data_IF_315457386791
#
_entry.id   IF_315457386791
#
_cell.length_a   1.000
_cell.length_b   1.000
_cell.length_c   1.000
_cell.angle_alpha   90.00
_cell.angle_beta   90.00
_cell.angle_gamma   90.00
#
_symmetry.space_group_name_H-M   'P 1'
#
loop_
_entity.id
_entity.type
_entity.pdbx_description
1 polymer ?
#
# COMPACT_ATOMS: atom_id res chain seq x y z
N UNK A 1 28.05 14.03 -84.84
CA UNK A 1 28.97 14.96 -84.69
C UNK A 1 28.83 15.18 -83.17
N UNK A 2 30.20 14.77 -83.01
CA UNK A 2 31.63 15.31 -82.11
C UNK A 2 30.94 16.12 -81.06
N UNK A 3 31.51 16.04 -80.04
CA UNK A 3 32.80 14.84 -79.28
C UNK A 3 32.06 15.24 -77.55
N UNK A 4 32.92 14.23 -76.66
CA UNK A 4 32.86 13.86 -75.24
C UNK A 4 34.69 13.93 -75.38
N UNK A 5 35.18 14.17 -74.06
CA UNK A 5 34.60 14.25 -72.89
C UNK A 5 35.51 15.47 -71.94
N UNK A 6 35.45 15.38 -70.54
CA UNK A 6 36.37 15.69 -69.09
C UNK A 6 35.49 15.12 -68.49
N UNK A 7 37.03 14.02 -67.44
CA UNK A 7 36.98 13.17 -65.97
C UNK A 7 36.22 14.13 -64.95
N UNK A 8 36.05 13.28 -64.17
CA UNK A 8 36.54 14.12 -62.84
C UNK A 8 36.49 12.09 -62.09
N UNK A 9 36.85 11.94 -61.14
CA UNK A 9 37.63 11.37 -60.27
C UNK A 9 36.13 10.65 -59.14
N UNK A 10 37.08 9.27 -58.86
CA UNK A 10 36.00 8.41 -57.95
C UNK A 10 36.57 8.63 -56.54
N UNK A 11 35.63 9.39 -55.59
CA UNK A 11 36.21 8.75 -54.12
C UNK A 11 34.38 8.43 -53.39
N UNK A 12 34.68 6.99 -53.17
CA UNK A 12 33.81 6.23 -52.44
C UNK A 12 33.55 6.98 -50.88
N UNK A 13 32.78 7.25 -50.40
CA UNK A 13 33.14 7.89 -49.13
C UNK A 13 32.05 6.54 -48.22
N UNK A 14 32.83 6.25 -47.21
CA UNK A 14 32.42 4.67 -46.15
C UNK A 14 31.67 5.78 -45.51
N UNK A 15 30.44 5.79 -45.52
CA UNK A 15 29.25 6.33 -44.15
C UNK A 15 28.91 4.98 -43.08
N UNK A 16 29.75 5.19 -41.90
CA UNK A 16 29.84 4.74 -40.71
C UNK A 16 28.31 4.48 -40.31
N UNK A 17 27.77 3.67 -40.04
CA UNK A 17 26.43 3.44 -38.97
C UNK A 17 27.16 3.67 -37.64
N UNK A 18 26.77 4.40 -37.08
CA UNK A 18 27.04 4.65 -35.57
C UNK A 18 25.24 4.62 -35.36
N UNK A 19 24.65 3.22 -34.52
CA UNK A 19 23.49 3.58 -34.20
C UNK A 19 23.63 4.34 -32.85
N UNK A 20 23.04 5.37 -32.71
CA UNK A 20 22.70 6.12 -31.33
C UNK A 20 21.29 5.45 -30.43
N UNK A 21 21.24 4.72 -29.94
CA UNK A 21 20.87 4.58 -28.46
C UNK A 21 20.00 6.10 -27.87
N UNK A 22 18.64 6.25 -28.48
CA UNK A 22 18.08 7.02 -27.60
C UNK A 22 17.77 6.71 -26.71
N UNK A 23 18.29 6.96 -25.71
CA UNK A 23 17.32 6.93 -23.93
C UNK A 23 16.42 7.58 -24.09
N UNK A 24 14.92 6.71 -24.30
CA UNK A 24 13.52 7.53 -23.89
C UNK A 24 13.78 6.71 -22.25
N UNK A 25 14.09 7.94 -21.39
CA UNK A 25 13.76 8.38 -20.42
C UNK A 25 11.97 8.60 -20.26
N UNK A 26 10.99 7.69 -19.73
CA UNK A 26 9.86 7.97 -19.69
C UNK A 26 9.82 10.05 -18.59
N UNK A 27 8.71 10.67 -19.35
CA UNK A 27 8.40 11.72 -18.63
C UNK A 27 8.05 12.00 -17.63
N UNK A 28 8.12 13.08 -16.63
CA UNK A 28 7.75 13.47 -14.81
C UNK A 28 6.72 12.56 -14.87
N UNK A 29 6.64 11.91 -13.58
CA UNK A 29 5.27 10.90 -13.05
C UNK A 29 4.37 11.58 -12.75
N UNK A 30 4.06 12.80 -12.36
CA UNK A 30 2.86 14.02 -12.10
C UNK A 30 3.76 15.54 -11.98
N UNK A 31 2.72 16.45 -11.94
CA UNK A 31 3.31 18.04 -11.75
C UNK A 31 3.84 17.61 -9.73
N UNK A 32 4.60 18.13 -10.27
CA UNK A 32 5.40 18.27 -8.18
C UNK A 32 4.57 19.26 -8.02
N UNK A 33 3.82 19.03 -6.58
CA UNK A 33 3.57 20.13 -5.79
C UNK A 33 4.86 20.54 -5.16
N UNK A 34 5.02 21.91 -4.66
CA UNK A 34 5.93 22.25 -4.07
C UNK A 34 6.90 21.86 -2.66
N UNK A 35 7.36 20.96 -2.91
CA UNK A 35 8.54 19.97 -1.97
C UNK A 35 9.01 21.37 -1.00
N UNK A 36 8.26 21.03 0.35
CA UNK A 36 9.11 21.98 1.42
C UNK A 36 10.69 21.91 0.93
N UNK A 37 11.37 23.14 0.90
CA UNK A 37 12.71 23.65 0.23
C UNK A 37 13.61 22.93 1.32
N UNK A 38 13.21 22.06 2.24
CA UNK A 38 14.09 21.68 3.45
C UNK A 38 13.05 20.84 4.14
N UNK A 39 13.16 19.49 4.11
CA UNK A 39 12.45 18.50 4.69
C UNK A 39 12.87 19.05 6.59
N UNK A 40 11.76 19.26 7.27
CA UNK A 40 12.08 19.29 8.91
C UNK A 40 11.52 18.42 9.32
N UNK A 41 12.46 17.42 10.29
CA UNK A 41 11.49 16.59 11.55
C UNK A 41 10.04 16.92 11.98
N UNK A 42 9.22 16.48 12.16
CA UNK A 42 8.09 16.79 13.08
C UNK A 42 8.06 17.12 14.06
N UNK A 43 7.53 18.20 15.04
CA UNK A 43 8.13 18.69 16.30
C UNK A 43 7.51 17.05 17.77
N UNK A 44 6.77 16.66 16.80
CA UNK A 44 6.39 15.45 18.32
C UNK A 44 7.25 13.84 17.78
N UNK A 45 8.50 14.10 17.12
CA UNK A 45 9.54 12.91 16.94
C UNK A 45 9.61 11.81 17.88
N UNK A 46 9.70 12.48 18.93
CA UNK A 46 9.69 11.58 20.03
C UNK A 46 9.09 10.65 20.54
N UNK A 47 7.72 10.83 20.20
CA UNK A 47 6.28 10.60 20.10
C UNK A 47 6.19 9.33 19.42
N UNK A 48 6.53 9.43 18.20
CA UNK A 48 6.73 8.84 16.47
C UNK A 48 7.71 7.83 16.44
N UNK A 49 8.98 7.89 17.47
CA UNK A 49 10.05 7.00 17.63
C UNK A 49 9.58 5.94 19.04
N UNK A 50 8.85 6.42 19.46
CA UNK A 50 7.69 5.79 20.79
C UNK A 50 6.74 4.71 20.33
N UNK A 51 5.86 5.27 19.24
CA UNK A 51 5.11 4.48 18.44
C UNK A 51 5.39 3.27 17.84
N UNK A 52 6.85 3.52 16.83
CA UNK A 52 7.66 2.90 15.79
C UNK A 52 8.18 1.69 16.75
N UNK A 53 8.90 1.44 18.01
CA UNK A 53 9.15 1.01 18.87
C UNK A 53 8.36 -0.35 19.05
N UNK A 54 7.22 0.37 19.22
CA UNK A 54 6.16 -0.62 19.94
C UNK A 54 5.24 -1.33 19.25
N UNK A 55 5.61 -0.62 17.54
CA UNK A 55 5.29 -1.50 16.73
C UNK A 55 6.30 -2.50 15.85
N UNK A 56 7.52 -2.14 15.98
CA UNK A 56 8.82 -2.89 16.18
C UNK A 56 8.48 -4.21 16.39
N UNK A 57 7.66 -4.06 17.85
CA UNK A 57 8.07 -5.69 18.74
C UNK A 57 7.10 -6.58 18.18
N UNK A 58 5.96 -5.88 17.46
CA UNK A 58 5.36 -6.92 16.47
C UNK A 58 5.82 -7.60 15.67
N UNK A 59 5.91 -6.67 14.85
CA UNK A 59 7.35 -7.14 13.32
C UNK A 59 8.26 -8.40 13.68
N UNK A 60 8.63 -7.70 14.61
CA UNK A 60 9.73 -8.30 15.16
C UNK A 60 9.88 -10.12 15.68
N UNK A 61 8.27 -10.05 16.84
CA UNK A 61 7.66 -11.34 17.16
C UNK A 61 7.47 -12.31 16.03
N UNK A 62 6.77 -11.72 15.22
CA UNK A 62 6.08 -12.50 14.34
C UNK A 62 7.00 -12.52 12.52
N UNK A 63 8.06 -12.24 13.24
CA UNK A 63 9.47 -12.93 11.79
C UNK A 63 9.48 -14.13 11.34
N UNK A 64 9.35 -14.33 10.61
CA UNK A 64 9.39 -15.89 10.37
C UNK A 64 10.98 -16.11 8.93
N UNK A 65 12.37 -16.71 10.21
CA UNK A 65 13.47 -16.63 9.95
C UNK A 65 14.10 -17.97 8.37
N UNK A 66 12.82 -18.37 7.94
CA UNK A 66 12.97 -19.14 7.09
C UNK A 66 12.73 -18.59 5.98
N UNK A 67 11.97 -17.85 5.69
CA UNK A 67 11.61 -17.13 4.34
C UNK A 67 11.89 -15.74 4.92
N UNK A 68 11.83 -14.63 5.64
CA UNK A 68 11.94 -13.43 6.10
C UNK A 68 10.56 -12.88 5.98
N UNK A 69 9.72 -13.26 5.69
CA UNK A 69 7.92 -13.07 5.83
C UNK A 69 7.52 -12.61 7.52
N UNK A 70 6.56 -12.32 7.60
CA UNK A 70 5.80 -11.58 8.53
C UNK A 70 4.29 -12.22 8.88
N UNK A 71 3.91 -12.21 9.89
CA UNK A 71 2.59 -13.32 9.97
C UNK A 71 1.72 -11.68 10.10
N UNK A 72 0.28 -11.98 9.30
CA UNK A 72 -0.18 -10.89 8.86
C UNK A 72 -1.04 -10.77 10.10
N UNK A 73 -1.05 -11.21 11.20
CA UNK A 73 -1.75 -11.44 12.71
C UNK A 73 -1.25 -12.21 13.09
N UNK A 74 -1.11 -11.95 14.61
CA UNK A 74 -0.24 -12.56 15.74
C UNK A 74 -0.44 -14.18 15.72
N UNK A 75 0.67 -14.58 15.40
CA UNK A 75 0.50 -16.70 15.20
C UNK A 75 -0.11 -16.97 14.32
N UNK A 76 -0.98 -16.24 13.21
CA UNK A 76 -1.34 -16.81 12.13
C UNK A 76 -0.07 -16.89 10.80
N UNK A 77 0.23 -18.15 10.67
CA UNK A 77 1.70 -17.99 9.69
C UNK A 77 1.08 -17.82 8.12
N UNK A 78 -0.10 -16.94 8.16
CA UNK A 78 -0.46 -16.74 5.94
C UNK A 78 -0.31 -15.09 6.33
N UNK A 79 0.22 -14.45 4.58
CA UNK A 79 0.46 -13.61 4.45
C UNK A 79 -0.84 -13.28 2.97
N UNK A 80 -1.32 -12.15 3.21
CA UNK A 80 -1.54 -11.81 1.76
C UNK A 80 -0.60 -10.80 1.13
N UNK A 81 -0.63 -10.42 -0.33
CA UNK A 81 0.37 -10.26 -1.61
C UNK A 81 0.42 -8.22 -0.47
N UNK A 82 -0.56 -7.98 0.01
CA UNK A 82 -0.82 -6.66 0.42
C UNK A 82 0.07 -7.15 2.05
N UNK A 83 0.04 -7.94 2.76
CA UNK A 83 0.33 -7.93 4.11
C UNK A 83 2.52 -8.05 4.21
N UNK A 84 2.88 -9.03 2.97
CA UNK A 84 4.02 -9.36 2.56
C UNK A 84 4.26 -7.83 2.29
N UNK A 85 3.89 -6.87 1.63
CA UNK A 85 4.02 -5.38 1.16
C UNK A 85 4.51 -4.80 2.71
N UNK A 86 3.81 -4.87 3.49
CA UNK A 86 3.51 -4.59 4.80
C UNK A 86 5.04 -4.97 5.69
N UNK A 87 5.25 -6.07 5.57
CA UNK A 87 6.32 -6.96 5.98
C UNK A 87 7.37 -6.33 5.39
N UNK A 88 7.80 -5.83 4.27
CA UNK A 88 9.53 -5.24 3.33
C UNK A 88 9.10 -3.68 4.41
N UNK A 89 8.15 -3.35 4.67
CA UNK A 89 7.36 -1.76 4.89
C UNK A 89 8.05 -1.40 6.52
N UNK A 90 7.55 -2.86 7.34
CA UNK A 90 7.88 -2.97 8.23
C UNK A 90 9.74 -2.47 8.73
N UNK A 91 10.64 -3.67 7.72
CA UNK A 91 11.75 -3.87 8.33
C UNK A 91 12.46 -3.00 7.50
N UNK A 92 12.05 -2.22 6.15
CA UNK A 92 12.86 -1.31 5.80
C UNK A 92 12.87 0.12 6.70
N UNK A 93 11.78 0.19 7.10
CA UNK A 93 11.25 1.36 8.24
C UNK A 93 12.28 1.64 9.64
N UNK A 94 12.13 0.09 10.23
CA UNK A 94 12.92 -0.02 11.40
C UNK A 94 14.34 -0.38 11.08
N UNK A 95 14.77 -0.43 10.22
CA UNK A 95 16.17 -0.19 9.99
C UNK A 95 16.88 1.04 9.96
N UNK A 96 15.87 1.79 8.71
CA UNK A 96 15.99 3.36 8.74
C UNK A 96 16.06 4.16 9.53
N UNK A 97 14.98 4.18 10.88
CA UNK A 97 14.85 4.47 12.02
C UNK A 97 15.52 4.33 13.36
N UNK A 98 16.76 3.46 12.77
CA UNK A 98 18.05 2.94 13.62
C UNK A 98 17.34 1.96 14.68
N UNK A 99 16.03 1.50 14.75
CA UNK A 99 15.49 0.27 15.35
C UNK A 99 16.26 -1.01 15.58
N UNK A 100 16.85 -1.18 14.17
CA UNK A 100 17.51 -2.61 14.33
C UNK A 100 18.87 -1.98 13.75
N UNK A 101 19.94 -2.72 13.87
CA UNK A 101 21.57 -2.49 12.94
C UNK A 101 20.64 -2.37 11.28
N UNK A 102 21.32 -1.36 10.79
CA UNK A 102 21.18 -1.78 9.10
C UNK A 102 21.57 -2.84 8.70
N UNK A 103 22.70 -3.64 8.85
CA UNK A 103 22.98 -4.85 8.60
C UNK A 103 21.66 -6.22 8.89
N UNK A 104 21.65 -5.78 10.17
CA UNK A 104 19.91 -6.92 10.52
C UNK A 104 19.00 -6.43 9.39
N UNK A 105 18.69 -5.55 9.08
CA UNK A 105 17.62 -5.25 8.33
C UNK A 105 17.40 -5.61 6.84
N UNK A 106 19.04 -5.53 6.27
CA UNK A 106 19.42 -6.13 4.84
C UNK A 106 19.05 -7.45 4.70
N UNK A 107 19.85 -8.13 6.02
CA UNK A 107 19.62 -9.27 6.29
C UNK A 107 18.12 -9.78 5.90
N UNK A 108 17.39 -9.17 6.69
CA UNK A 108 16.06 -9.70 6.74
C UNK A 108 15.30 -9.16 5.59
N UNK A 109 15.12 -7.75 4.86
CA UNK A 109 14.94 -7.60 3.20
C UNK A 109 15.62 -8.87 2.37
N UNK A 110 16.67 -8.83 2.64
CA UNK A 110 17.54 -10.08 1.34
C UNK A 110 16.93 -11.26 1.71
N UNK A 111 16.41 -12.03 2.55
CA UNK A 111 15.70 -12.96 2.70
C UNK A 111 14.60 -12.97 2.20
N UNK A 112 13.63 -12.24 2.87
CA UNK A 112 12.23 -11.68 2.31
C UNK A 112 12.08 -11.71 0.55
N UNK A 113 13.07 -11.19 0.28
CA UNK A 113 13.54 -10.53 -1.34
C UNK A 113 13.59 -12.55 -1.97
N UNK A 114 14.40 -12.69 -1.13
CA UNK A 114 14.90 -13.83 -1.86
C UNK A 114 13.43 -15.24 -2.00
N UNK A 115 12.39 -15.05 -0.59
CA UNK A 115 11.49 -16.03 -1.03
C UNK A 115 10.68 -15.70 -1.66
N UNK A 116 10.18 -14.33 -2.33
CA UNK A 116 9.74 -13.50 -3.49
C UNK A 116 9.97 -13.77 -4.68
N UNK A 117 11.28 -14.32 -4.44
CA UNK A 117 12.48 -14.37 -6.29
C UNK A 117 12.07 -15.91 -6.60
N UNK A 118 11.49 -16.47 -5.74
CA UNK A 118 11.10 -18.46 -5.52
C UNK A 118 10.13 -18.63 -5.52
N UNK A 119 9.53 -17.82 -4.83
CA UNK A 119 7.82 -18.70 -4.14
C UNK A 119 7.11 -19.00 -5.91
N UNK A 120 6.24 -19.44 -6.02
CA UNK A 120 5.29 -19.99 -6.95
C UNK A 120 4.03 -19.05 -7.49
N UNK A 121 4.32 -18.78 -8.32
CA UNK A 121 2.82 -17.89 -9.21
C UNK A 121 1.75 -18.46 -9.62
N UNK A 122 0.82 -17.76 -9.30
CA UNK A 122 -0.67 -18.33 -9.48
C UNK A 122 -0.60 -18.23 -11.27
N UNK A 123 -0.72 -19.57 -11.91
CA UNK A 123 -0.29 -19.82 -13.33
C UNK A 123 0.61 -19.06 -14.41
N UNK A 124 1.80 -19.17 -13.20
CA UNK A 124 2.99 -18.27 -13.61
C UNK A 124 3.00 -16.99 -13.72
N UNK A 125 1.72 -16.26 -14.03
CA UNK A 125 1.70 -14.33 -13.65
C UNK A 125 1.97 -13.98 -13.28
N UNK A 126 1.31 -14.05 -11.71
CA UNK A 126 1.85 -13.12 -11.01
C UNK A 126 1.43 -13.92 -9.43
N UNK A 127 1.85 -12.96 -8.11
CA UNK A 127 1.77 -13.62 -6.41
C UNK A 127 -0.23 -13.75 -6.89
N UNK A 128 -0.12 -15.74 -6.24
CA UNK A 128 -1.11 -15.48 -5.53
C UNK A 128 -1.59 -14.89 -4.36
N UNK A 129 -2.81 -14.91 -4.20
CA UNK A 129 -3.56 -14.14 -3.44
C UNK A 129 -3.21 -14.22 -1.91
N UNK A 130 -2.66 -15.31 -1.20
CA UNK A 130 -2.18 -15.90 -0.09
C UNK A 130 -1.13 -16.57 0.04
N UNK A 131 -0.06 -16.45 1.04
CA UNK A 131 1.04 -17.52 0.81
C UNK A 131 1.45 -17.87 2.31
N UNK A 132 2.01 -19.22 2.27
CA UNK A 132 2.69 -18.97 3.71
C UNK A 132 3.88 -18.66 4.47
N UNK A 133 3.59 -17.58 5.33
CA UNK A 133 4.71 -16.94 5.91
C UNK A 133 6.06 -17.86 6.62
N UNK A 134 5.61 -19.24 6.83
CA UNK A 134 6.60 -19.83 7.19
C UNK A 134 7.49 -20.35 6.32
N UNK A 135 6.85 -20.94 5.22
CA UNK A 135 7.50 -21.81 4.26
C UNK A 135 7.58 -20.91 2.87
N UNK A 136 6.93 -20.07 2.70
CA UNK A 136 6.78 -19.45 1.37
C UNK A 136 5.66 -20.10 -0.07
N UNK A 137 4.95 -21.39 0.13
CA UNK A 137 4.15 -21.75 0.03
C UNK A 137 3.05 -20.67 -0.15
N UNK A 138 2.26 -21.50 -1.53
CA UNK A 138 0.96 -20.91 -2.10
C UNK A 138 -0.14 -21.52 -0.73
N UNK A 139 -0.98 -20.82 -0.19
CA UNK A 139 -2.08 -20.96 0.79
C UNK A 139 -3.28 -20.58 -0.43
N UNK A 140 -4.65 -21.56 0.52
CA UNK A 140 -5.77 -21.82 -0.06
C UNK A 140 -6.62 -20.50 0.66
N UNK A 141 -7.79 -20.28 0.31
CA UNK A 141 -9.02 -19.77 0.57
C UNK A 141 -9.48 -20.09 1.95
N UNK A 142 -9.14 -21.19 2.89
CA UNK A 142 -9.27 -21.41 3.74
C UNK A 142 -7.92 -21.47 4.58
N UNK A 143 -6.92 -20.78 4.34
CA UNK A 143 -6.06 -20.62 4.66
C UNK A 143 -5.29 -21.70 5.15
N UNK A 144 -4.85 -23.48 4.43
CA UNK A 144 -4.59 -24.37 4.59
C UNK A 144 -3.35 -24.74 3.75
N UNK A 145 -2.30 -25.36 4.04
CA UNK A 145 -1.21 -25.57 3.26
C UNK A 145 -0.84 -27.12 2.82
N UNK A 146 -0.45 -27.53 1.50
CA UNK A 146 -0.46 -26.65 0.69
C UNK A 146 -2.00 -26.79 0.04
N UNK A 147 -2.75 -25.63 -0.24
CA UNK A 147 -4.14 -25.78 -0.34
C UNK A 147 -4.13 -26.40 -1.55
N UNK A 148 -3.62 -25.83 -2.59
CA UNK A 148 -3.70 -26.18 -4.13
C UNK A 148 -2.23 -25.96 -4.89
N UNK A 149 -2.03 -27.15 -5.85
CA UNK A 149 -0.66 -26.43 -6.50
C UNK A 149 -0.91 -25.37 -7.33
N UNK A 150 -2.52 -24.53 -7.68
CA UNK A 150 -1.97 -23.58 -8.79
C UNK A 150 -2.69 -22.24 -7.60
N UNK A 151 -3.08 -22.55 -6.66
CA UNK A 151 -3.61 -21.34 -5.81
C UNK A 151 -4.92 -20.57 -6.32
N UNK A 152 -5.39 -19.93 -5.83
CA UNK A 152 -6.87 -19.17 -6.27
C UNK A 152 -7.10 -18.15 -6.96
N UNK A 153 -6.17 -17.34 -7.09
CA UNK A 153 -6.14 -16.17 -8.22
C UNK A 153 -5.30 -15.15 -7.44
N UNK A 154 -4.99 -14.03 -8.17
CA UNK A 154 -4.26 -12.85 -7.68
C UNK A 154 -5.14 -11.37 -7.11
N UNK A 155 -4.47 -10.80 -6.46
CA UNK A 155 -5.10 -9.22 -5.95
C UNK A 155 -4.38 -8.26 -7.20
N UNK A 156 -4.87 -8.10 -7.65
CA UNK A 156 -4.25 -6.54 -8.01
C UNK A 156 -3.60 -4.96 -7.63
N UNK A 157 -4.58 -5.43 -6.16
CA UNK A 157 -4.66 -3.72 -5.47
C UNK A 157 -3.51 -4.19 -4.54
N UNK A 158 -2.96 -5.39 -4.54
CA UNK A 158 -2.03 -5.84 -3.57
C UNK A 158 -0.98 -6.15 -4.13
N UNK A 159 -0.75 -6.83 -5.47
CA UNK A 159 0.26 -6.42 -6.32
C UNK A 159 0.75 -4.89 -6.14
N UNK A 160 -0.57 -4.11 -6.40
CA UNK A 160 0.14 -2.70 -6.63
C UNK A 160 0.75 -2.01 -5.57
N UNK A 161 0.52 -2.67 -4.41
CA UNK A 161 1.08 -2.19 -2.99
C UNK A 161 2.43 -3.01 -2.73
N UNK A 162 2.52 -4.22 -3.32
CA UNK A 162 3.93 -4.64 -3.54
C UNK A 162 4.81 -4.04 -4.49
N UNK A 163 4.25 -3.75 -5.55
CA UNK A 163 5.35 -3.20 -6.53
C UNK A 163 5.95 -1.68 -5.79
N UNK A 164 5.09 -1.07 -5.40
CA UNK A 164 5.71 0.47 -4.61
C UNK A 164 6.54 0.13 -3.76
N UNK A 165 6.29 -0.82 -2.89
CA UNK A 165 7.82 -1.50 -1.75
C UNK A 165 8.86 -1.74 -2.76
N UNK A 166 8.80 -2.60 -3.16
CA UNK A 166 9.77 -2.91 -4.25
C UNK A 166 10.31 -2.12 -4.84
N UNK A 167 9.73 -0.62 -5.49
CA UNK A 167 10.69 -0.04 -6.17
C UNK A 167 11.11 1.16 -5.08
N UNK A 168 10.60 1.20 -3.64
CA UNK A 168 11.49 2.05 -2.32
C UNK A 168 13.00 1.07 -2.42
N UNK A 169 12.11 -0.07 -2.20
CA UNK A 169 13.30 -0.73 -1.59
C UNK A 169 14.90 -0.68 -2.87
N UNK A 170 14.11 -0.95 -4.38
CA UNK A 170 15.22 -0.95 -5.70
C UNK A 170 16.19 0.24 -5.29
N UNK A 171 15.62 1.44 -5.13
CA UNK A 171 16.05 3.14 -5.02
C UNK A 171 17.08 2.93 -3.52
N UNK A 172 16.43 2.70 -2.64
CA UNK A 172 17.05 2.84 -1.20
C UNK A 172 17.96 2.19 -0.58
N UNK A 173 17.63 0.75 -1.47
CA UNK A 173 18.26 -0.16 -0.89
C UNK A 173 19.35 -0.56 -2.31
N UNK A 174 19.78 0.05 -2.94
CA UNK A 174 20.98 -0.64 -4.18
C UNK A 174 21.44 -2.12 -4.38
N UNK A 175 21.61 -2.56 -2.84
CA UNK A 175 22.06 -3.60 -3.13
C UNK A 175 21.38 -5.08 -3.22
N UNK A 176 19.78 -4.42 -2.66
CA UNK A 176 18.65 -4.90 -3.27
C UNK A 176 17.95 -4.54 -5.10
N UNK A 177 18.63 -4.37 -5.67
CA UNK A 177 17.56 -3.71 -6.74
C UNK A 177 18.10 -4.64 -7.60
N UNK A 178 18.66 -5.37 -8.17
CA UNK A 178 19.00 -6.72 -9.26
C UNK A 178 18.16 -7.88 -8.59
N UNK A 179 17.92 -7.98 -7.04
CA UNK A 179 16.77 -9.24 -7.17
C UNK A 179 15.58 -8.19 -7.10
N UNK A 180 15.30 -7.24 -6.59
CA UNK A 180 14.17 -6.87 -7.26
C UNK A 180 13.29 -6.35 -8.65
N UNK A 181 14.43 -6.52 -9.34
CA UNK A 181 13.96 -6.58 -10.68
C UNK A 181 13.71 -7.61 -11.57
N UNK A 182 14.72 -8.65 -10.96
CA UNK A 182 14.33 -10.35 -11.29
C UNK A 182 12.72 -10.70 -10.83
N UNK A 183 12.72 -10.09 -9.29
CA UNK A 183 11.14 -10.34 -8.67
C UNK A 183 10.04 -10.21 -9.56
N UNK A 184 10.05 -8.43 -10.51
CA UNK A 184 9.24 -8.04 -10.83
C UNK A 184 9.20 -8.29 -12.42
N UNK A 185 10.36 -8.95 -13.24
CA UNK A 185 10.51 -9.44 -14.22
C UNK A 185 9.51 -11.04 -14.26
N UNK A 186 9.29 -11.90 -13.49
CA UNK A 186 8.95 -12.83 -12.89
C UNK A 186 7.20 -12.68 -13.64
N UNK A 187 6.59 -11.37 -13.12
CA UNK A 187 5.04 -11.03 -12.86
C UNK A 187 4.89 -10.27 -14.10
N UNK A 188 4.21 -11.42 -15.26
CA UNK A 188 3.44 -10.78 -16.45
C UNK A 188 2.30 -9.65 -16.21
N UNK A 189 2.99 -8.50 -15.83
CA UNK A 189 1.90 -7.51 -15.58
C UNK A 189 1.08 -6.60 -16.82
N UNK A 190 1.83 -7.28 -18.10
CA UNK A 190 0.80 -7.18 -18.95
C UNK A 190 -0.72 -7.65 -19.22
N UNK A 191 -0.52 -8.34 -18.23
CA UNK A 191 -1.95 -9.68 -18.56
C UNK A 191 -3.12 -8.80 -16.88
N UNK A 192 -2.50 -8.03 -16.67
CA UNK A 192 -3.08 -7.72 -15.13
C UNK A 192 -3.19 -6.28 -15.75
N UNK A 193 -2.84 -5.16 -16.67
CA UNK A 193 -3.59 -4.30 -16.96
C UNK A 193 -4.01 -4.60 -18.49
N UNK A 194 -5.49 -4.33 -17.83
CA UNK A 194 -6.51 -4.47 -19.60
C UNK A 194 -7.11 -2.86 -19.21
N UNK A 195 -7.45 -2.72 -20.36
CA UNK A 195 -8.28 -1.36 -21.34
C UNK A 195 -8.40 -0.29 -19.93
N UNK A 196 -6.97 -0.05 -19.66
CA UNK A 196 -5.96 1.44 -18.24
C UNK A 196 -6.99 0.94 -17.15
N UNK A 197 -7.51 0.04 -16.97
CA UNK A 197 -7.84 -0.69 -15.65
C UNK A 197 -6.80 -1.64 -15.26
N UNK A 198 -6.82 -2.12 -13.73
CA UNK A 198 -6.40 -3.57 -13.02
C UNK A 198 -7.22 -4.40 -12.49
N UNK A 199 -7.08 -5.71 -13.22
CA UNK A 199 -7.65 -6.53 -12.96
C UNK A 199 -7.33 -7.99 -12.73
N UNK A 200 -8.37 -8.54 -11.29
CA UNK A 200 -8.09 -9.58 -10.33
C UNK A 200 -8.56 -10.63 -11.25
N UNK A 201 -7.87 -11.62 -10.59
CA UNK A 201 -8.43 -13.12 -10.96
C UNK A 201 -8.95 -13.49 -9.64
N UNK A 202 -9.87 -14.98 -9.57
CA UNK A 202 -10.27 -15.73 -8.56
C UNK A 202 -10.79 -16.87 -9.28
N UNK A 203 -10.51 -18.01 -9.01
CA UNK A 203 -10.90 -19.42 -8.79
C UNK A 203 -11.91 -19.45 -8.01
N UNK A 204 -13.33 -19.64 -8.81
CA UNK A 204 -14.75 -20.01 -8.63
C UNK A 204 -14.44 -21.34 -7.50
N UNK A 205 -15.82 -21.21 -6.51
CA UNK A 205 -15.57 -22.82 -5.80
C UNK A 205 -16.20 -23.97 -6.90
N UNK A 206 -16.54 -23.01 -8.21
CA UNK A 206 -16.64 -24.48 -8.95
C UNK A 206 -15.95 -24.91 -9.79
N UNK A 207 -14.60 -23.96 -10.02
CA UNK A 207 -13.49 -24.10 -10.71
C UNK A 207 -13.04 -23.23 -11.48
N UNK A 208 -14.25 -22.24 -11.77
CA UNK A 208 -14.22 -21.44 -13.30
C UNK A 208 -13.04 -20.73 -12.66
N UNK A 209 -12.16 -19.99 -13.23
CA UNK A 209 -11.28 -19.08 -13.84
C UNK A 209 -12.04 -17.33 -14.10
N UNK A 210 -12.40 -16.69 -12.78
CA UNK A 210 -13.22 -15.17 -12.78
C UNK A 210 -12.29 -14.52 -13.15
N UNK A 211 -12.32 -13.35 -14.02
CA UNK A 211 -11.71 -11.96 -14.37
C UNK A 211 -12.65 -11.24 -13.61
N UNK A 212 -12.18 -10.08 -13.21
CA UNK A 212 -12.99 -8.76 -12.79
C UNK A 212 -12.09 -7.68 -12.93
N UNK A 213 -12.61 -6.51 -12.90
CA UNK A 213 -11.70 -5.30 -12.90
C UNK A 213 -11.52 -5.04 -11.21
N UNK A 214 -10.88 -4.58 -10.58
CA UNK A 214 -10.42 -4.57 -9.04
C UNK A 214 -9.67 -3.63 -9.03
N UNK A 215 -10.44 -2.81 -7.09
CA UNK A 215 -10.06 -1.87 -6.79
C UNK A 215 -10.88 -0.68 -7.41
N UNK A 216 -11.29 0.33 -6.37
CA UNK A 216 -12.20 1.44 -6.10
C UNK A 216 -11.61 2.73 -5.73
N UNK A 217 -11.86 3.46 -6.30
CA UNK A 217 -11.80 5.43 -5.49
C UNK A 217 -10.95 5.10 -4.76
N UNK A 218 -9.66 5.62 -4.36
CA UNK A 218 -8.69 5.62 -3.47
C UNK A 218 -7.23 4.59 -3.68
N UNK A 219 -7.87 3.24 -3.61
CA UNK A 219 -6.87 2.31 -3.80
C UNK A 219 -6.55 1.79 -5.05
N UNK A 220 -7.94 2.11 -6.07
CA UNK A 220 -7.02 1.78 -7.42
C UNK A 220 -6.46 2.89 -7.90
N UNK A 221 -6.50 4.05 -7.52
CA UNK A 221 -5.11 5.17 -8.02
C UNK A 221 -4.14 4.68 -7.22
N UNK A 222 -4.11 4.25 -6.11
CA UNK A 222 -2.83 3.76 -5.11
C UNK A 222 -1.83 2.66 -5.85
N UNK A 223 -2.81 1.69 -5.87
CA UNK A 223 -1.98 0.97 -6.93
C UNK A 223 -1.89 0.43 -8.00
N UNK A 224 -2.69 1.22 -8.94
CA UNK A 224 -2.57 1.89 -10.24
C UNK A 224 -0.97 2.16 -10.12
N UNK A 225 -0.53 3.16 -9.29
CA UNK A 225 0.80 3.70 -9.27
C UNK A 225 1.99 3.24 -9.11
N UNK A 226 1.63 2.07 -7.88
CA UNK A 226 2.56 0.65 -8.24
C UNK A 226 2.81 0.32 -9.28
N UNK A 227 1.77 -0.02 -9.85
CA UNK A 227 2.45 -0.44 -11.57
C UNK A 227 3.03 0.81 -12.75
N UNK A 228 2.34 1.75 -12.20
CA UNK A 228 3.22 2.75 -13.26
C UNK A 228 4.82 3.08 -12.75
N UNK A 229 5.00 2.62 -11.77
CA UNK A 229 6.50 2.62 -11.37
C UNK A 229 7.28 1.86 -11.79
N UNK A 230 7.03 0.89 -12.61
CA UNK A 230 7.48 -0.36 -13.51
C UNK A 230 7.02 -0.22 -14.81
N UNK A 231 6.45 0.91 -15.30
CA UNK A 231 6.17 1.08 -16.74
C UNK A 231 5.11 0.63 -17.43
N UNK A 232 3.60 -0.10 -16.78
CA UNK A 232 2.68 -0.31 -16.92
C UNK A 232 1.49 0.02 -16.17
N UNK A 233 1.31 1.51 -17.11
CA UNK A 233 0.87 2.45 -16.62
C UNK A 233 -1.00 1.77 -17.15
N UNK A 234 -1.89 1.86 -15.93
CA UNK A 234 -2.94 1.50 -15.91
C UNK A 234 -4.33 2.94 -15.92
N UNK A 235 -4.08 3.51 -16.98
CA UNK A 235 -4.08 4.86 -16.96
C UNK A 235 -5.88 5.60 -16.94
N UNK A 236 -6.81 4.90 -16.95
CA UNK A 236 -7.91 5.02 -16.55
C UNK A 236 -8.14 4.94 -14.67
N UNK A 237 -7.24 3.81 -14.17
CA UNK A 237 -7.49 3.76 -13.34
C UNK A 237 -6.46 4.61 -11.74
N UNK A 238 -5.33 5.10 -13.15
CA UNK A 238 -4.48 6.62 -12.50
C UNK A 238 -5.46 8.12 -12.54
N UNK A 239 -6.14 8.01 -12.85
CA UNK A 239 -7.22 9.12 -13.21
C UNK A 239 -8.66 9.20 -11.71
N UNK A 240 -8.06 10.05 -10.99
CA UNK A 240 -9.04 9.89 -9.81
C UNK A 240 -10.41 10.10 -9.88
N UNK A 241 -10.27 11.10 -11.18
CA UNK A 241 -11.98 11.42 -11.92
C UNK A 241 -13.00 11.15 -12.58
N UNK A 242 -11.90 9.97 -13.23
CA UNK A 242 -12.46 8.82 -14.07
C UNK A 242 -13.68 8.13 -13.80
N UNK A 243 -13.77 7.76 -12.21
CA UNK A 243 -15.13 7.01 -12.33
C UNK A 243 -15.74 7.98 -10.95
N UNK A 244 -15.07 9.06 -10.36
CA UNK A 244 -15.34 9.54 -9.64
C UNK A 244 -17.09 10.80 -9.71
N UNK A 245 -17.85 10.27 -8.54
CA UNK A 245 -18.97 10.87 -8.33
C UNK A 245 -18.99 11.72 -7.24
N UNK A 246 -19.60 13.42 -7.01
CA UNK A 246 -19.64 13.52 -5.94
C UNK A 246 -20.30 13.17 -4.82
N UNK A 247 -19.94 13.13 -3.66
CA UNK A 247 -20.63 12.84 -2.47
C UNK A 247 -20.55 13.92 -1.23
N UNK A 248 -21.51 13.64 -0.10
CA UNK A 248 -21.33 14.19 0.87
C UNK A 248 -21.11 13.40 2.37
N UNK A 249 -19.98 13.83 3.25
CA UNK A 249 -20.13 13.05 4.73
C UNK A 249 -20.35 14.17 5.34
N UNK A 250 -21.48 14.10 6.09
CA UNK A 250 -21.70 15.34 7.47
C UNK A 250 -21.52 16.48 6.76
N UNK A 251 -21.72 16.93 5.68
CA UNK A 251 -21.69 17.96 4.50
C UNK A 251 -20.44 18.92 4.21
N UNK A 252 -19.49 17.63 4.29
CA UNK A 252 -17.95 17.78 3.91
C UNK A 252 -18.07 17.04 2.45
N UNK A 253 -17.77 17.68 1.52
CA UNK A 253 -18.03 17.20 -0.36
C UNK A 253 -16.70 16.76 -0.32
N UNK A 254 -16.75 15.19 -0.88
CA UNK A 254 -16.25 14.33 -1.11
C UNK A 254 -16.19 13.10 -2.65
N UNK A 255 -15.25 12.61 -3.06
CA UNK A 255 -16.13 11.42 -3.96
C UNK A 255 -15.96 10.10 -4.32
N UNK A 256 -17.17 9.58 -4.80
CA UNK A 256 -17.26 7.88 -4.38
C UNK A 256 -17.09 7.66 -5.79
N UNK A 257 -16.67 6.20 -5.66
CA UNK A 257 -16.65 5.35 -7.18
C UNK A 257 -18.27 5.04 -7.89
N UNK A 258 -18.33 5.58 -8.90
CA UNK A 258 -20.03 5.71 -9.69
C UNK A 258 -20.07 4.12 -9.63
N UNK A 259 -19.22 3.13 -9.78
CA UNK A 259 -19.00 1.51 -10.14
C UNK A 259 -19.97 0.94 -8.98
N UNK A 260 -19.38 1.51 -7.40
CA UNK A 260 -20.12 1.27 -6.46
C UNK A 260 -19.47 0.19 -5.69
N UNK A 261 -19.83 0.46 -4.42
CA UNK A 261 -18.92 -0.99 -3.60
C UNK A 261 -17.33 -0.40 -3.10
N UNK A 262 -17.65 0.89 -2.82
CA UNK A 262 -15.78 1.30 -2.39
C UNK A 262 -16.64 1.98 -1.32
N UNK A 263 -15.71 1.82 -0.05
CA UNK A 263 -15.73 1.86 1.14
C UNK A 263 -14.57 3.20 1.32
N UNK A 264 -14.99 4.22 1.39
CA UNK A 264 -14.14 5.15 1.64
C UNK A 264 -13.68 5.12 2.80
N UNK A 265 -12.17 4.67 3.05
CA UNK A 265 -11.79 4.94 4.76
C UNK A 265 -10.18 5.17 4.14
N UNK A 266 -9.84 5.87 5.45
CA UNK A 266 -8.57 6.56 5.39
C UNK A 266 -7.47 5.99 4.98
N UNK A 267 -7.47 5.06 4.40
CA UNK A 267 -5.81 4.24 4.46
C UNK A 267 -5.62 4.44 2.64
N UNK A 268 -6.19 4.05 1.68
CA UNK A 268 -5.71 4.78 0.74
C UNK A 268 -4.87 6.18 0.39
N UNK A 269 -5.69 6.49 1.17
CA UNK A 269 -4.86 8.13 1.30
C UNK A 269 -4.10 8.52 2.16
N UNK A 270 -3.72 8.02 3.17
CA UNK A 270 -3.35 7.67 4.20
C UNK A 270 -1.62 7.21 3.09
N UNK A 271 -1.59 5.98 3.39
CA UNK A 271 -0.70 5.19 1.71
C UNK A 271 -0.11 5.99 0.92
N UNK A 272 -0.64 6.44 -0.04
CA UNK A 272 -0.35 7.70 -1.21
C UNK A 272 0.12 8.69 -0.37
N UNK A 273 -0.12 9.15 0.61
CA UNK A 273 0.62 10.63 1.65
C UNK A 273 1.81 10.01 1.67
N UNK A 274 1.97 9.02 2.51
CA UNK A 274 3.01 8.83 3.31
C UNK A 274 4.60 8.34 2.22
N UNK A 275 3.95 7.36 0.83
CA UNK A 275 4.82 6.39 0.49
C UNK A 275 4.92 7.31 -1.12
N UNK A 276 4.16 8.24 -1.36
CA UNK A 276 4.26 8.74 -2.86
C UNK A 276 3.94 9.82 -2.95
N UNK A 277 3.94 10.24 -1.57
CA UNK A 277 3.57 11.99 -2.06
C UNK A 277 2.06 12.32 -2.57
N UNK A 278 1.00 13.31 -2.14
CA UNK A 278 -0.09 13.31 -2.59
C UNK A 278 0.31 14.20 -4.00
N UNK A 279 -0.01 14.20 -5.14
CA UNK A 279 -0.70 15.09 -6.06
C UNK A 279 -2.20 15.84 -5.36
N UNK A 280 -2.52 16.87 -6.21
CA UNK A 280 -3.24 18.11 -5.88
C UNK A 280 -4.52 17.03 -6.28
N UNK A 281 -5.20 16.55 -6.64
CA UNK A 281 -6.13 16.40 -7.03
C UNK A 281 -6.35 14.56 -5.68
N UNK A 282 -5.15 14.01 -5.48
CA UNK A 282 -5.66 13.08 -4.03
C UNK A 282 -5.19 14.01 -2.79
N UNK A 283 -4.65 15.03 -2.91
CA UNK A 283 -4.46 16.01 -1.55
C UNK A 283 -6.04 16.40 -1.10
N UNK A 284 -6.83 17.01 -1.97
CA UNK A 284 -8.17 17.57 -1.94
C UNK A 284 -9.00 16.50 -1.72
N UNK A 285 -9.02 15.36 -2.05
CA UNK A 285 -9.78 14.32 -1.41
C UNK A 285 -9.37 13.86 -0.02
N UNK A 286 -8.00 13.50 0.23
CA UNK A 286 -7.55 13.29 1.64
C UNK A 286 -7.77 14.09 2.52
N UNK A 287 -7.68 15.39 2.61
CA UNK A 287 -7.87 16.76 3.44
C UNK A 287 -9.54 16.64 3.34
N UNK A 288 -10.37 16.35 2.51
CA UNK A 288 -11.94 16.36 2.69
C UNK A 288 -12.21 15.03 3.76
N UNK A 289 -11.20 13.57 3.86
CA UNK A 289 -11.40 12.61 4.36
C UNK A 289 -11.07 12.70 5.72
N UNK A 290 -10.38 13.83 6.40
CA UNK A 290 -10.00 13.98 7.57
C UNK A 290 -10.93 14.92 7.76
N UNK A 291 -11.32 15.91 7.29
CA UNK A 291 -12.04 16.71 7.25
C UNK A 291 -13.45 16.53 7.98
N UNK A 292 -14.02 15.55 7.01
CA UNK A 292 -15.36 14.47 7.44
C UNK A 292 -15.44 14.08 8.72
N UNK A 293 -14.07 13.25 9.33
CA UNK A 293 -13.90 12.19 10.70
C UNK A 293 -13.68 14.02 11.63
N UNK A 294 -12.75 15.37 11.54
CA UNK A 294 -12.88 15.97 12.40
C UNK A 294 -14.41 16.79 12.77
N UNK A 295 -15.52 16.83 11.46
CA UNK A 295 -16.38 17.27 11.80
C UNK A 295 -17.63 16.24 12.37
N UNK A 296 -17.46 14.77 12.45
CA UNK A 296 -17.66 14.12 13.11
C UNK A 296 -17.43 14.14 14.47
N UNK A 297 -16.02 14.38 14.80
CA UNK A 297 -15.77 14.71 15.97
C UNK A 297 -16.53 15.68 16.76
N UNK A 298 -16.60 17.20 16.17
CA UNK A 298 -17.23 18.07 16.48
C UNK A 298 -18.68 18.16 16.82
N UNK A 299 -19.29 17.44 16.48
CA UNK A 299 -20.74 17.12 16.37
C UNK A 299 -20.83 16.01 17.64
N UNK A 300 -20.38 15.17 17.62
CA UNK A 300 -20.42 13.62 18.55
C UNK A 300 -20.11 13.74 20.10
N UNK A 301 -18.37 14.65 20.19
CA UNK A 301 -17.27 14.53 20.84
C UNK A 301 -16.71 13.21 20.67
N UNK A 302 -16.87 12.17 19.53
CA UNK A 302 -16.68 11.18 19.35
C UNK A 302 -14.84 11.01 18.89
N UNK A 303 -13.44 10.79 19.01
CA UNK A 303 -13.03 11.13 18.04
C UNK A 303 -12.82 9.99 17.43
N UNK A 304 -12.59 10.15 16.18
CA UNK A 304 -12.80 9.29 14.78
C UNK A 304 -12.07 9.50 13.96
N UNK A 305 -11.20 8.40 13.65
CA UNK A 305 -10.14 8.03 12.62
C UNK A 305 -10.30 6.59 12.12
N UNK A 306 -11.54 6.55 11.32
CA UNK A 306 -11.40 5.27 10.43
C UNK A 306 -11.00 4.77 9.44
N UNK A 307 -10.68 3.21 9.63
CA UNK A 307 -10.24 2.56 8.59
C UNK A 307 -10.24 1.04 8.26
N UNK A 308 -9.95 0.50 7.42
CA UNK A 308 -10.27 -0.53 7.56
C UNK A 308 -8.95 -1.62 8.45
N UNK A 309 -9.63 -2.80 9.47
CA UNK A 309 -9.14 -2.98 10.30
C UNK A 309 -9.24 -5.07 10.92
N UNK A 310 -8.41 -5.19 11.36
CA UNK A 310 -8.64 -6.79 12.15
C UNK A 310 -9.11 -6.81 12.74
N UNK A 311 -10.31 -6.50 13.13
CA UNK A 311 -11.25 -6.60 14.48
C UNK A 311 -11.81 -7.80 14.73
N UNK A 312 -11.56 -8.47 16.03
CA UNK A 312 -11.65 -10.19 16.42
C UNK A 312 -12.83 -10.16 17.14
N UNK A 313 -14.08 -9.71 16.18
CA UNK A 313 -15.77 -9.91 16.62
C UNK A 313 -16.23 -10.50 15.56
N UNK A 314 -16.96 -11.36 16.08
CA UNK A 314 -17.67 -12.27 15.42
C UNK A 314 -19.19 -11.51 14.79
N UNK A 315 -19.65 -12.15 13.39
CA UNK A 315 -19.01 -13.10 12.77
C UNK A 315 -18.33 -13.03 11.68
N UNK A 316 -17.89 -11.70 11.91
CA UNK A 316 -16.50 -11.26 11.20
C UNK A 316 -14.95 -11.12 11.50
N UNK A 317 -14.39 -11.03 11.04
CA UNK A 317 -13.34 -10.48 11.50
C UNK A 317 -12.34 -9.26 11.13
N UNK A 318 -12.21 -8.92 9.77
CA UNK A 318 -12.04 -7.80 8.85
C UNK A 318 -13.39 -7.04 8.54
N UNK A 319 -12.96 -5.40 9.12
CA UNK A 319 -14.07 -4.72 8.86
C UNK A 319 -13.65 -3.56 8.21
N UNK A 320 -14.60 -2.25 7.71
CA UNK A 320 -14.17 -1.57 6.81
C UNK A 320 -15.11 -0.08 8.09
N UNK A 321 -14.42 0.23 8.45
CA UNK A 321 -15.01 1.67 8.89
C UNK A 321 -14.88 2.72 7.49
N UNK A 322 -15.86 3.12 7.21
CA UNK A 322 -15.92 4.23 6.25
C UNK A 322 -16.53 5.31 6.73
N UNK A 323 -16.24 6.46 6.35
CA UNK A 323 -16.31 7.84 5.83
C UNK A 323 -17.86 7.89 5.38
N UNK A 324 -17.46 7.44 4.28
CA UNK A 324 -18.82 6.65 3.04
C UNK A 324 -19.01 5.56 3.10
N UNK A 325 -20.04 4.96 2.23
CA UNK A 325 -20.30 4.17 1.64
C UNK A 325 -21.47 3.90 1.30
N UNK A 326 -22.01 3.85 -0.27
CA UNK A 326 -23.27 3.81 -0.78
C UNK A 326 -23.93 4.62 -0.58
N UNK A 327 -23.38 6.06 0.34
CA UNK A 327 -23.86 7.62 0.50
C UNK A 327 -24.27 7.59 1.90
N UNK A 328 -23.93 6.71 3.08
CA UNK A 328 -24.39 6.68 4.30
C UNK A 328 -22.81 7.14 4.97
N UNK A 329 -22.69 8.02 6.21
CA UNK A 329 -21.82 8.36 6.22
C UNK A 329 -21.28 7.78 7.78
N UNK A 330 -19.91 7.28 7.69
CA UNK A 330 -20.05 6.73 9.22
C UNK A 330 -20.57 5.34 9.45
N UNK A 331 -20.38 4.36 8.26
CA UNK A 331 -21.00 3.24 9.08
C UNK A 331 -20.05 2.21 8.33
N UNK A 332 -20.34 1.01 9.07
CA UNK A 332 -18.95 -0.75 9.03
C UNK A 332 -19.63 -1.19 7.52
N UNK A 333 -18.77 -1.37 7.05
CA UNK A 333 -18.91 -2.87 6.37
C UNK A 333 -18.15 -3.91 6.13
N UNK A 334 -18.26 -5.21 5.56
CA UNK A 334 -17.32 -5.85 5.80
C UNK A 334 -17.22 -6.74 3.96
N UNK A 335 -16.30 -6.59 3.23
CA UNK A 335 -15.91 -6.31 1.57
C UNK A 335 -16.40 -7.61 1.33
N UNK A 336 -16.95 -8.18 0.04
CA UNK A 336 -17.69 -9.13 -0.73
C UNK A 336 -19.23 -9.34 0.10
N UNK A 337 -19.50 -8.81 0.70
CA UNK A 337 -20.79 -8.88 1.18
C UNK A 337 -21.63 -7.69 0.74
N UNK A 338 -22.54 -7.75 0.75
CA UNK A 338 -23.84 -6.14 0.73
C UNK A 338 -24.03 -5.61 2.79
N UNK A 339 -23.45 -6.24 3.74
CA UNK A 339 -23.89 -6.23 4.90
C UNK A 339 -23.57 -4.60 5.63
N UNK A 340 -23.78 -4.09 6.18
CA UNK A 340 -23.97 -2.76 6.32
C UNK A 340 -24.21 -2.08 7.99
N UNK A 341 -23.56 -2.61 9.15
CA UNK A 341 -23.30 -2.48 10.53
C UNK A 341 -23.02 -1.05 10.96
N UNK A 342 -23.65 -1.10 12.21
CA UNK A 342 -23.37 0.00 13.20
C UNK A 342 -22.15 -0.05 13.99
N UNK A 343 -22.21 -1.01 14.43
CA UNK A 343 -20.57 -1.74 15.13
C UNK A 343 -20.43 -2.94 14.16
N UNK A 344 -18.72 -3.17 15.11
CA UNK A 344 -18.04 -2.65 16.06
C UNK A 344 -17.42 -1.41 15.31
N UNK A 345 -17.60 -0.40 16.09
CA UNK A 345 -17.05 1.58 15.58
C UNK A 345 -15.69 1.29 16.87
N UNK A 346 -14.87 1.25 15.94
CA UNK A 346 -13.01 1.84 16.35
C UNK A 346 -12.25 2.89 16.07
N UNK A 347 -11.86 3.13 16.89
CA UNK A 347 -10.63 4.55 16.35
C UNK A 347 -9.51 3.92 15.78
N UNK A 348 -8.96 3.80 14.34
CA UNK A 348 -7.59 3.30 14.13
C UNK A 348 -6.29 3.44 14.58
N UNK A 349 -5.95 2.43 15.19
CA UNK A 349 -4.83 3.32 15.73
C UNK A 349 -3.51 3.71 14.72
N UNK A 350 -3.60 2.91 13.49
CA UNK A 350 -2.61 3.10 11.81
C UNK A 350 -3.21 4.36 11.47
N UNK A 351 -4.52 5.18 11.61
CA UNK A 351 -5.07 6.13 11.02
C UNK A 351 -4.98 7.30 12.18
N UNK A 352 -4.85 7.36 13.09
CA UNK A 352 -4.49 8.11 14.16
C UNK A 352 -2.95 8.73 14.12
N UNK A 353 -2.76 7.56 13.77
CA UNK A 353 -0.93 7.87 13.63
C UNK A 353 -0.29 8.80 12.39
N UNK A 354 -0.95 8.29 11.44
CA UNK A 354 -0.37 8.19 10.16
C UNK A 354 -1.66 9.89 10.22
N UNK A 355 -2.36 10.29 9.87
CA UNK A 355 -3.29 11.64 9.78
C UNK A 355 -2.51 12.16 10.68
N UNK A 356 -1.72 12.05 11.67
CA UNK A 356 -0.89 13.14 12.58
C UNK A 356 0.43 13.28 11.94
N UNK A 357 0.64 12.90 11.13
CA UNK A 357 2.18 12.21 10.68
C UNK A 357 2.02 13.44 9.36
N UNK A 358 0.58 13.56 8.56
CA UNK A 358 0.81 14.15 7.18
C UNK A 358 0.34 15.16 7.61
N UNK A 359 -0.84 15.57 8.67
CA UNK A 359 -0.98 16.72 8.57
C UNK A 359 -1.49 16.98 10.25
N UNK A 360 -0.49 17.33 10.65
CA UNK A 360 -0.43 17.61 12.40
C UNK A 360 -1.15 18.90 12.88
N UNK A 361 -2.43 18.64 13.31
CA UNK A 361 -3.50 19.68 14.09
C UNK A 361 -3.88 19.08 15.51
N UNK A 362 -3.79 20.36 15.90
CA UNK A 362 -4.45 19.61 17.82
C UNK A 362 -5.85 18.26 17.48
N UNK A 363 -6.38 18.36 16.71
CA UNK A 363 -7.84 17.47 16.32
C UNK A 363 -6.96 16.12 16.08
N UNK A 364 -5.54 16.26 14.98
CA UNK A 364 -5.00 14.64 14.61
C UNK A 364 -3.94 14.44 15.66
N UNK A 365 -3.76 15.27 16.87
CA UNK A 365 -2.55 14.97 17.82
C UNK A 365 -3.78 14.01 19.17
N UNK A 366 -5.17 14.96 18.88
CA UNK A 366 -5.89 14.14 19.88
C UNK A 366 -6.25 12.60 19.43
N UNK A 367 -6.24 12.07 18.31
CA UNK A 367 -6.17 11.13 17.61
C UNK A 367 -4.85 10.05 18.53
N UNK A 368 -4.25 10.89 18.21
CA UNK A 368 -2.87 9.73 18.85
C UNK A 368 -3.30 9.55 20.66
N UNK A 369 -3.17 10.65 21.51
CA UNK A 369 -3.84 10.21 22.42
C UNK A 369 -5.22 9.12 23.04
N UNK A 370 -5.94 9.49 22.22
CA UNK A 370 -7.17 8.72 21.85
C UNK A 370 -6.91 7.12 21.65
N UNK A 371 -5.90 6.81 20.99
CA UNK A 371 -5.51 5.32 20.09
C UNK A 371 -4.30 5.12 21.50
N UNK A 372 -3.61 5.84 22.85
CA UNK A 372 -2.48 5.17 23.47
C UNK A 372 -2.86 3.77 24.10
N UNK A 373 -4.27 3.44 24.53
CA UNK A 373 -4.31 2.57 25.49
C UNK A 373 -4.02 0.62 24.48
N UNK A 374 -4.11 1.26 22.74
CA UNK A 374 -3.86 0.53 21.48
C UNK A 374 -2.57 -0.37 21.50
N UNK A 375 -1.76 0.68 22.79
CA UNK A 375 0.04 0.03 22.91
C UNK A 375 -0.50 -1.16 23.55
N UNK A 376 0.54 -2.47 23.88
CA UNK A 376 0.65 -3.23 24.70
C UNK A 376 2.38 -3.04 24.36
N UNK A 377 3.42 -3.55 25.61
CA UNK A 377 4.82 -3.63 25.91
C UNK A 377 5.39 -4.57 25.14
N UNK A 378 4.65 -5.89 25.20
CA UNK A 378 5.10 -6.94 24.46
C UNK A 378 4.50 -7.50 23.50
N UNK A 379 3.76 -6.81 22.83
CA UNK A 379 3.01 -7.63 21.34
C UNK A 379 2.83 -6.30 20.82
N UNK A 380 3.16 -5.24 20.93
CA UNK A 380 2.49 -3.83 19.99
C UNK A 380 1.87 -3.24 19.92
N UNK A 381 0.88 -3.01 18.51
CA UNK A 381 -0.31 -2.16 18.59
C UNK A 381 -1.21 -3.39 18.11
N UNK A 382 -2.64 -3.13 18.66
CA UNK A 382 -3.20 -3.91 18.85
C UNK A 382 -4.20 -2.79 17.64
N UNK A 383 -5.07 -2.99 16.25
CA UNK A 383 -5.68 -2.14 15.05
C UNK A 383 -6.16 -0.97 15.97
N UNK A 384 -6.35 -0.73 16.92
CA UNK A 384 -6.75 0.14 17.72
C UNK A 384 -7.54 0.39 18.76
N UNK A 385 -8.91 1.30 19.05
CA UNK A 385 -9.09 0.87 20.34
C UNK A 385 -10.78 1.13 20.02
N UNK A 386 -12.08 0.30 20.84
CA UNK A 386 -13.16 1.04 20.52
C UNK A 386 -13.85 1.74 20.75
N UNK A 387 -15.18 2.22 20.31
CA UNK A 387 -15.03 3.63 20.68
C UNK A 387 -15.87 4.17 21.61
N UNK A 388 -16.27 2.81 22.22
CA UNK A 388 -17.39 3.16 23.01
C UNK A 388 -16.83 2.59 24.53
N UNK A 389 -15.84 1.75 24.89
CA UNK A 389 -15.42 1.23 25.47
C UNK A 389 -14.23 1.99 25.89
N UNK A 390 -13.25 2.69 25.16
CA UNK A 390 -11.68 3.09 25.07
C UNK A 390 -10.71 1.54 25.14
N UNK A 391 -10.96 0.09 24.82
CA UNK A 391 -10.52 -1.27 25.33
C UNK A 391 -10.02 -1.20 23.52
N UNK A 392 -8.90 -1.76 23.82
CA UNK A 392 -7.88 -2.65 22.85
C UNK A 392 -8.68 -3.46 21.43
N UNK A 393 -8.55 -3.03 20.75
CA UNK A 393 -9.54 -4.19 19.78
C UNK A 393 -8.96 -5.74 19.76
N UNK A 394 -7.65 -5.77 20.44
CA UNK A 394 -7.35 -7.63 20.70
C UNK A 394 -6.28 -7.79 19.07
N UNK A 395 -6.20 -6.86 18.23
CA UNK A 395 -5.92 -7.64 16.86
C UNK A 395 -4.32 -7.17 16.68
N UNK A 396 -3.23 -7.71 17.19
CA UNK A 396 -2.35 -7.05 16.55
C UNK A 396 -1.94 -7.64 14.90
N UNK A 397 -1.31 -6.82 14.56
CA UNK A 397 -1.50 -7.09 13.01
C UNK A 397 -0.20 -6.60 12.23
N UNK A 398 0.10 -7.19 11.43
CA UNK A 398 0.96 -6.21 10.53
C UNK A 398 1.41 -5.21 9.62
N UNK A 399 -0.62 -4.85 9.07
CA UNK A 399 -0.81 -3.63 8.16
C UNK A 399 -0.69 -2.38 9.74
N UNK A 400 -1.22 -2.69 10.86
CA UNK A 400 -1.14 -1.52 11.60
C UNK A 400 0.58 -1.42 11.99
N UNK A 401 1.15 -1.70 12.37
CA UNK A 401 2.63 -1.94 12.54
C UNK A 401 3.58 -1.15 11.67
N UNK A 402 3.49 -1.96 10.26
CA UNK A 402 3.61 -1.05 8.76
C UNK A 402 3.31 0.25 8.96
N UNK A 403 2.28 0.59 8.93
CA UNK A 403 1.72 2.00 9.24
C UNK A 403 2.42 3.13 10.24
N UNK A 404 2.27 2.36 11.32
CA UNK A 404 2.93 3.07 12.35
C UNK A 404 4.99 3.20 11.62
N UNK A 405 4.92 2.46 11.80
CA UNK A 405 6.62 2.47 11.29
C UNK A 405 6.94 3.36 10.14
N UNK A 406 6.02 3.24 9.50
CA UNK A 406 6.28 4.59 7.87
C UNK A 406 5.88 5.65 8.90
N UNK A 407 4.92 6.04 9.25
CA UNK A 407 4.39 7.40 9.64
C UNK A 407 5.71 7.63 10.60
N UNK A 408 6.39 6.99 11.32
CA UNK A 408 7.51 7.38 11.91
C UNK A 408 8.80 7.91 11.09
N UNK A 409 8.87 7.24 10.14
CA UNK A 409 10.14 7.38 9.53
C UNK A 409 10.05 9.01 8.32
N UNK A 410 8.03 9.03 7.64
CA UNK A 410 8.27 10.43 7.06
C UNK A 410 8.16 11.17 7.72
N UNK A 411 7.72 11.28 9.46
CA UNK A 411 7.68 11.95 10.79
C UNK A 411 9.06 12.44 11.00
N UNK A 412 10.08 11.85 10.66
CA UNK A 412 11.92 11.60 10.71
C UNK A 412 12.48 12.85 9.85
N UNK A 413 11.88 12.20 8.37
CA UNK A 413 12.72 12.62 7.02
C UNK A 413 11.95 13.60 6.54
N UNK A 414 10.52 14.31 6.67
CA UNK A 414 9.87 15.30 6.38
C UNK A 414 9.23 15.26 4.75
N UNK A 415 9.64 13.29 3.81
CA UNK A 415 9.28 13.45 3.03
C UNK A 415 8.44 12.08 2.46
N UNK A 416 8.30 11.88 1.45
CA UNK A 416 7.19 10.44 1.11
C UNK A 416 8.50 9.20 1.05
N UNK A 417 8.17 8.26 0.83
CA UNK A 417 9.24 7.03 0.68
C UNK A 417 9.26 6.74 -0.68
N UNK A 418 8.83 7.07 -1.63
CA UNK A 418 9.40 6.91 -2.88
C UNK A 418 10.06 8.32 -3.19
N UNK A 419 11.37 8.00 -3.46
CA UNK A 419 12.75 9.03 -4.25
C UNK A 419 12.77 9.51 -5.38
#
# INVERSE_FOLDING_TARGET
>A
MILSPARRFSAIVLLALTAACADDAPGPLLPELPVPTRPRPHPDRALFLEAARGAWTYAAAEYQPATGLINSVAGYPYATVWDIASGLAAIHCAGELGLIRAGDADARLGRALATLESMRLFDGIAPNKNYSTATGAIAGRDDREPATERGYGWSSTDIGRLLVWLRIIAVQRPEHAATVRRIVARMDLSQIVRDGYLQGREVSPTGELLRYQEGRLGYEQYAAYGFALWGHRAESALRLRENAVPVQALGIPLLADRRGDDFLTSEPFILAGLELGWNREMAELANGVLAAQQVRFQRTGQPTFVSEDAIPRAPYYFYYYAVSYRGQPFVVGVQGTNVILDEPRWISAKAAVAWHALLPSPYTRLGIDAVAPARHPTKGWSSGVYESTRAPTGSENINTAAVVLQAALFAESGRPLVQ
#
